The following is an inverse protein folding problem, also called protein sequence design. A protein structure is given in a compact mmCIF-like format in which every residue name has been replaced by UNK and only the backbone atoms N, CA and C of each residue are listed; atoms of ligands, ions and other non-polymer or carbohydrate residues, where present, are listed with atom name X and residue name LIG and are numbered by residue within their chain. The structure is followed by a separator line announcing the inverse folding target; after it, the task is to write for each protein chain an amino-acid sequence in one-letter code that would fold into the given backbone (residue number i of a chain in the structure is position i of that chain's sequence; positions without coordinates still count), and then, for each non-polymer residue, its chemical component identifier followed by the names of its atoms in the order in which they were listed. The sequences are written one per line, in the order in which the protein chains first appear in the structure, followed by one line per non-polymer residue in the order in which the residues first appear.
data_IF_961243286274
#
_entry.id   IF_961243286274
#
_cell.length_a   1.000
_cell.length_b   1.000
_cell.length_c   1.000
_cell.angle_alpha   90.00
_cell.angle_beta   90.00
_cell.angle_gamma   90.00
#
_symmetry.space_group_name_H-M   'P 1'
#
loop_
_entity.id
_entity.type
_entity.pdbx_description
1 polymer ?
#
# COMPACT_ATOMS: atom_id res chain seq x y z
N UNK A 1 -10.79 -38.64 -0.68
CA UNK A 1 -9.30 -38.66 -1.70
C UNK A 1 -8.49 -38.05 -2.53
N UNK A 2 -7.87 -37.21 -2.32
CA UNK A 2 -7.27 -35.97 -2.82
C UNK A 2 -5.85 -36.51 -3.77
N UNK A 3 -6.54 -37.30 -5.00
CA UNK A 3 -5.44 -37.62 -5.87
C UNK A 3 -4.44 -36.38 -6.58
N UNK A 4 -3.10 -36.58 -6.47
CA UNK A 4 -2.03 -35.51 -6.80
C UNK A 4 -1.49 -36.84 -7.86
N UNK A 5 -1.79 -36.02 -9.27
CA UNK A 5 -0.62 -36.43 -10.11
C UNK A 5 -0.18 -35.52 -10.72
N UNK A 6 1.58 -35.33 -10.44
CA UNK A 6 2.26 -34.57 -11.39
C UNK A 6 2.54 -34.91 -12.88
N UNK A 7 2.50 -34.00 -13.69
CA UNK A 7 3.40 -34.31 -14.74
C UNK A 7 5.12 -34.16 -15.06
N UNK A 8 5.88 -34.69 -15.51
CA UNK A 8 7.42 -34.88 -15.62
C UNK A 8 8.04 -33.67 -15.24
N UNK A 9 7.51 -32.46 -16.22
CA UNK A 9 7.78 -30.98 -15.90
C UNK A 9 7.08 -30.42 -14.97
N UNK A 10 5.90 -30.64 -14.24
CA UNK A 10 5.82 -30.47 -12.80
C UNK A 10 6.27 -31.13 -11.66
N UNK A 11 6.65 -32.33 -11.93
CA UNK A 11 8.14 -32.68 -10.74
C UNK A 11 9.25 -31.85 -10.83
N UNK A 12 9.60 -32.01 -12.06
CA UNK A 12 10.62 -31.09 -12.26
C UNK A 12 10.60 -29.38 -11.58
N UNK A 13 9.48 -28.89 -11.74
CA UNK A 13 9.85 -27.47 -11.31
C UNK A 13 9.12 -27.45 -10.23
N UNK A 14 8.85 -28.53 -9.34
CA UNK A 14 8.66 -28.61 -8.29
C UNK A 14 10.14 -28.76 -7.30
N UNK A 15 10.84 -29.77 -7.76
CA UNK A 15 12.32 -30.05 -7.28
C UNK A 15 12.93 -28.65 -7.44
N UNK A 16 13.22 -27.51 -8.47
CA UNK A 16 13.05 -26.65 -8.99
C UNK A 16 12.92 -25.12 -7.81
N UNK A 17 11.66 -24.94 -7.88
CA UNK A 17 11.35 -24.62 -6.17
C UNK A 17 11.48 -24.83 -4.84
N UNK A 18 11.67 -26.23 -4.69
CA UNK A 18 12.23 -26.63 -3.43
C UNK A 18 14.03 -26.26 -3.09
N UNK A 19 14.62 -26.48 -3.79
CA UNK A 19 15.90 -26.14 -3.78
C UNK A 19 16.08 -24.83 -3.98
N UNK A 20 15.51 -23.62 -4.28
CA UNK A 20 15.39 -22.24 -4.78
C UNK A 20 15.82 -21.93 -3.16
N UNK A 21 16.96 -21.32 -2.82
CA UNK A 21 17.24 -20.59 -1.37
C UNK A 21 16.94 -19.24 -1.18
N UNK A 22 15.88 -18.70 -2.29
CA UNK A 22 14.94 -17.89 -2.47
C UNK A 22 13.53 -18.11 -1.83
N UNK A 23 12.90 -19.52 -1.99
CA UNK A 23 11.60 -20.28 -1.38
C UNK A 23 11.78 -19.74 -0.48
N UNK A 24 10.73 -19.10 0.38
CA UNK A 24 10.37 -18.92 1.75
C UNK A 24 9.89 -20.23 2.50
N UNK A 25 10.37 -20.64 3.65
CA UNK A 25 10.42 -22.05 4.33
C UNK A 25 8.71 -22.02 4.34
N UNK A 26 8.10 -21.36 5.00
CA UNK A 26 6.49 -21.48 4.48
C UNK A 26 5.73 -22.23 3.18
N UNK A 27 6.67 -21.75 1.93
CA UNK A 27 5.75 -21.74 0.93
C UNK A 27 7.02 -23.26 0.64
N UNK A 28 8.29 -23.36 0.69
CA UNK A 28 8.85 -25.09 1.08
C UNK A 28 7.86 -25.93 0.91
N UNK A 29 7.32 -26.11 2.74
CA UNK A 29 6.54 -27.01 3.20
C UNK A 29 5.28 -27.36 2.67
N UNK A 30 4.69 -26.36 1.98
CA UNK A 30 3.28 -26.57 1.05
C UNK A 30 3.50 -27.16 0.16
N UNK A 31 5.08 -26.98 -0.71
CA UNK A 31 5.52 -27.76 -1.96
C UNK A 31 6.12 -29.09 -1.59
N UNK A 32 6.36 -29.45 -0.35
CA UNK A 32 6.76 -30.81 0.08
C UNK A 32 5.31 -31.80 0.41
N UNK A 33 4.11 -30.71 0.70
CA UNK A 33 3.40 -31.37 1.36
C UNK A 33 2.40 -31.89 -0.12
N UNK A 34 3.12 -31.45 -1.65
CA UNK A 34 2.51 -31.84 -2.72
C UNK A 34 3.05 -32.84 -3.51
N UNK A 35 4.67 -33.00 -2.76
CA UNK A 35 5.29 -33.77 -2.98
C UNK A 35 5.27 -35.07 -2.70
N UNK A 36 4.36 -35.12 -1.42
CA UNK A 36 4.39 -36.21 -0.57
C UNK A 36 3.11 -36.40 -1.06
N UNK A 37 1.86 -36.40 -1.36
CA UNK A 37 0.70 -36.31 -1.95
C UNK A 37 0.96 -36.77 -3.07
N UNK A 38 1.76 -36.43 -4.31
CA UNK A 38 2.29 -37.34 -5.33
C UNK A 38 2.68 -38.40 -5.68
N UNK A 39 3.80 -38.90 -4.49
CA UNK A 39 3.66 -40.05 -3.75
C UNK A 39 3.01 -41.00 -3.17
N UNK A 40 1.60 -40.59 -3.31
CA UNK A 40 0.65 -41.52 -2.79
C UNK A 40 0.86 -41.63 -1.01
N UNK A 41 1.28 -40.58 -0.18
CA UNK A 41 0.87 -40.70 0.74
C UNK A 41 -0.71 -39.76 1.30
N UNK A 42 -1.33 -40.07 2.33
CA UNK A 42 -2.37 -39.84 2.53
C UNK A 42 -2.57 -38.72 3.29
N UNK A 43 -3.32 -37.87 3.12
CA UNK A 43 -3.73 -36.64 3.81
C UNK A 43 -3.32 -36.66 5.52
N UNK A 44 -3.87 -37.73 5.95
CA UNK A 44 -3.79 -37.75 7.50
C UNK A 44 -2.10 -37.60 8.06
N UNK A 45 -1.53 -38.92 7.46
CA UNK A 45 0.06 -39.28 7.20
C UNK A 45 0.83 -37.90 6.89
N UNK A 46 0.60 -37.19 6.18
CA UNK A 46 1.36 -35.91 5.33
C UNK A 46 1.01 -34.86 6.94
N UNK A 47 -0.12 -34.50 7.66
CA UNK A 47 -0.63 -33.84 8.71
C UNK A 47 0.31 -34.54 9.78
N UNK A 48 0.31 -35.86 9.87
CA UNK A 48 1.22 -36.47 11.30
C UNK A 48 2.86 -35.71 11.09
N UNK A 49 3.40 -35.88 9.57
CA UNK A 49 4.64 -35.94 9.71
C UNK A 49 5.00 -33.98 9.63
N UNK A 50 4.14 -33.23 9.78
CA UNK A 50 4.28 -31.48 8.99
C UNK A 50 3.27 -30.82 11.01
N UNK A 51 2.82 -32.23 11.68
CA UNK A 51 2.70 -31.53 12.75
C UNK A 51 1.38 -30.84 12.50
N UNK A 52 0.44 -30.99 11.77
CA UNK A 52 -0.21 -30.13 11.40
C UNK A 52 -2.06 -30.45 11.23
N UNK A 53 -2.87 -29.63 11.29
CA UNK A 53 -4.30 -30.23 11.14
C UNK A 53 -4.52 -30.79 9.89
N UNK A 54 -5.17 -31.87 9.82
CA UNK A 54 -5.41 -32.51 7.90
C UNK A 54 -6.03 -31.37 7.18
N UNK A 55 -7.23 -30.74 7.90
CA UNK A 55 -7.82 -29.65 6.88
C UNK A 55 -7.12 -28.43 6.44
N UNK A 56 -5.60 -27.73 6.99
CA UNK A 56 -4.64 -27.25 6.32
C UNK A 56 -4.08 -28.17 4.89
N UNK A 57 -3.53 -29.54 5.07
CA UNK A 57 -2.92 -30.33 4.79
C UNK A 57 -4.06 -29.83 3.23
N UNK A 58 -5.14 -30.31 3.44
CA UNK A 58 -6.24 -30.37 2.46
C UNK A 58 -6.09 -29.01 1.70
N UNK A 59 -6.42 -28.05 2.22
CA UNK A 59 -6.44 -26.65 1.61
C UNK A 59 -5.01 -26.49 0.95
N UNK A 60 -3.75 -26.63 1.07
CA UNK A 60 -2.92 -26.23 0.21
C UNK A 60 -3.04 -27.37 -0.49
N UNK A 61 -3.33 -28.86 -0.72
CA UNK A 61 -3.53 -29.68 -1.86
C UNK A 61 -4.50 -29.27 -2.85
N UNK A 62 -5.60 -28.63 -2.08
CA UNK A 62 -7.00 -28.35 -3.15
C UNK A 62 -6.22 -26.95 -3.90
N UNK A 63 -6.20 -25.72 -3.33
CA UNK A 63 -5.33 -24.65 -3.86
C UNK A 63 -4.42 -25.00 -5.06
N UNK A 64 -3.27 -26.20 -4.80
CA UNK A 64 -2.44 -26.26 -5.74
C UNK A 64 -2.99 -27.33 -7.02
N UNK A 65 -4.36 -27.88 -6.57
CA UNK A 65 -5.09 -28.54 -7.92
C UNK A 65 -5.64 -26.97 -8.81
N UNK A 66 -6.56 -26.43 -7.95
CA UNK A 66 -7.03 -25.29 -8.65
C UNK A 66 -6.19 -24.61 -9.01
N UNK A 67 -5.24 -23.86 -8.91
CA UNK A 67 -4.35 -22.56 -9.21
C UNK A 67 -3.22 -23.36 -9.70
N UNK A 68 -2.60 -24.41 -9.26
CA UNK A 68 -1.18 -24.56 -9.74
C UNK A 68 -0.19 -23.99 -8.28
N UNK A 69 1.00 -24.26 -8.66
CA UNK A 69 2.32 -23.81 -7.84
C UNK A 69 1.96 -22.34 -7.29
N UNK A 70 1.54 -21.23 -7.97
CA UNK A 70 1.41 -20.32 -7.47
C UNK A 70 0.57 -19.33 -6.66
N UNK A 71 -0.69 -20.63 -5.80
CA UNK A 71 -1.35 -20.34 -5.15
C UNK A 71 -0.46 -21.19 -3.63
N UNK A 72 0.48 -21.67 -3.54
CA UNK A 72 1.34 -22.33 -2.81
C UNK A 72 2.38 -20.95 -2.10
N UNK A 73 2.29 -19.63 -3.15
CA UNK A 73 2.93 -18.88 -2.09
C UNK A 73 2.73 -17.66 -1.24
N UNK A 74 3.16 -17.60 -0.35
CA UNK A 74 2.84 -16.88 0.59
C UNK A 74 2.23 -15.57 0.09
N UNK A 75 0.87 -15.00 0.48
CA UNK A 75 0.05 -14.20 -0.29
C UNK A 75 0.34 -12.87 0.70
N UNK A 76 0.91 -11.75 0.22
CA UNK A 76 0.65 -10.57 0.88
C UNK A 76 -0.52 -10.89 2.08
N UNK A 77 -0.94 -10.60 3.07
CA UNK A 77 -2.04 -10.22 3.62
C UNK A 77 -2.70 -8.87 3.23
N UNK A 78 -4.03 -9.06 2.97
CA UNK A 78 -4.82 -7.94 2.95
C UNK A 78 -4.67 -7.02 4.24
N UNK A 79 -4.24 -5.76 4.27
CA UNK A 79 -4.12 -5.20 5.33
C UNK A 79 -5.98 -4.69 5.69
N UNK A 80 -5.82 -4.55 7.08
CA UNK A 80 -7.21 -4.40 7.53
C UNK A 80 -7.56 -2.63 6.88
N UNK A 81 -8.93 -2.89 6.11
CA UNK A 81 -9.38 -1.68 5.42
C UNK A 81 -9.35 -0.19 6.34
N UNK A 82 -8.65 0.77 5.71
CA UNK A 82 -8.32 1.69 6.05
C UNK A 82 -9.94 1.67 7.29
N UNK A 83 -10.08 2.61 8.02
CA UNK A 83 -11.05 2.96 8.66
C UNK A 83 -11.54 4.62 7.80
N UNK A 84 -10.77 5.21 7.65
CA UNK A 84 -11.18 6.21 6.76
C UNK A 84 -11.84 6.47 5.13
N UNK A 85 -12.41 5.70 4.94
CA UNK A 85 -12.83 5.65 3.11
C UNK A 85 -12.45 6.80 2.61
N UNK A 86 -12.31 6.58 1.14
CA UNK A 86 -11.77 7.56 0.32
C UNK A 86 -13.27 8.55 0.26
N UNK A 87 -14.50 8.22 0.37
CA UNK A 87 -15.93 9.03 0.57
C UNK A 87 -15.67 10.13 1.48
N UNK A 88 -14.94 9.80 2.73
CA UNK A 88 -14.96 10.54 4.28
C UNK A 88 -13.45 11.62 3.98
N UNK A 89 -12.78 11.28 3.53
CA UNK A 89 -11.86 11.59 2.77
C UNK A 89 -11.99 12.53 2.06
N UNK A 90 -12.79 12.67 0.82
CA UNK A 90 -13.78 13.77 0.17
C UNK A 90 -14.23 14.22 1.02
N UNK A 91 -15.24 14.27 1.71
CA UNK A 91 -16.30 15.20 2.65
C UNK A 91 -14.97 16.25 3.92
N UNK A 92 -14.22 15.43 4.03
CA UNK A 92 -13.19 16.03 4.47
C UNK A 92 -12.58 17.44 3.76
N UNK A 93 -12.16 16.99 2.70
CA UNK A 93 -11.00 18.12 1.66
C UNK A 93 -12.70 18.85 1.71
N UNK A 94 -14.00 18.97 1.22
CA UNK A 94 -14.29 19.75 1.20
C UNK A 94 -14.58 20.69 2.28
N UNK A 95 -14.69 20.36 3.32
CA UNK A 95 -15.00 21.39 4.99
C UNK A 95 -13.48 21.69 5.19
N UNK A 96 -12.96 21.02 4.74
CA UNK A 96 -11.82 21.70 4.74
C UNK A 96 -11.09 22.96 3.79
N UNK A 97 -11.45 22.91 2.62
CA UNK A 97 -11.70 24.14 1.50
C UNK A 97 -12.26 25.27 1.59
N UNK A 98 -13.11 24.92 2.47
CA UNK A 98 -14.47 26.26 2.60
C UNK A 98 -13.07 27.55 3.29
N UNK A 99 -13.43 28.79 2.80
CA UNK A 99 -12.79 30.13 2.81
C UNK A 99 -13.43 30.10 4.40
N UNK A 100 -12.52 30.50 5.76
CA UNK A 100 -12.96 31.15 6.76
C UNK A 100 -12.76 30.88 8.18
N UNK A 101 -11.80 29.52 8.37
CA UNK A 101 -11.25 28.71 9.14
C UNK A 101 -9.96 27.38 8.91
N UNK A 102 -9.01 27.71 10.27
CA UNK A 102 -8.23 26.97 9.73
C UNK A 102 -8.66 25.42 10.80
N UNK A 103 -8.81 24.26 10.52
CA UNK A 103 -9.15 23.33 10.77
C UNK A 103 -7.62 22.54 11.16
N UNK A 104 -7.87 22.34 12.62
CA UNK A 104 -7.20 21.34 12.97
C UNK A 104 -7.21 19.59 13.18
N UNK A 105 -6.21 18.66 13.64
CA UNK A 105 -6.48 17.52 13.55
C UNK A 105 -7.72 16.93 14.18
N UNK A 106 -7.87 17.69 15.49
CA UNK A 106 -9.13 17.18 16.17
C UNK A 106 -9.96 17.74 16.43
N UNK A 107 -9.84 19.33 15.81
CA UNK A 107 -11.73 19.66 15.06
C UNK A 107 -12.28 18.92 13.77
N UNK A 108 -11.03 18.44 13.11
CA UNK A 108 -11.52 17.01 11.96
C UNK A 108 -11.84 15.34 12.52
N UNK A 109 -11.32 15.40 14.06
CA UNK A 109 -11.76 14.39 14.37
C UNK A 109 -13.20 14.59 14.77
N UNK A 110 -13.47 15.69 15.38
CA UNK A 110 -14.80 15.46 15.90
C UNK A 110 -15.77 15.84 15.20
N UNK A 111 -15.53 16.58 13.80
CA UNK A 111 -16.27 16.62 13.13
C UNK A 111 -17.03 14.76 12.03
N UNK A 112 -15.32 13.61 12.69
CA UNK A 112 -15.99 12.87 12.00
C UNK A 112 -16.67 12.02 12.71
N UNK A 113 -16.86 12.14 13.96
CA UNK A 113 -17.50 11.72 15.38
C UNK A 113 -18.77 12.19 15.38
N UNK A 114 -19.26 13.36 14.75
CA UNK A 114 -20.66 13.68 14.57
C UNK A 114 -21.37 13.14 13.62
N UNK A 115 -20.47 13.10 12.52
CA UNK A 115 -21.39 12.54 10.84
C UNK A 115 -20.63 11.01 10.58
N UNK A 116 -20.23 10.64 11.25
CA UNK A 116 -19.43 9.51 10.91
C UNK A 116 -19.47 8.53 12.07
N UNK A 117 -19.77 8.73 13.37
CA UNK A 117 -19.86 8.04 14.55
C UNK A 117 -18.80 7.11 14.73
N UNK A 118 -18.07 7.41 14.17
CA UNK A 118 -16.30 6.91 14.33
C UNK A 118 -15.03 8.10 15.01
N UNK A 119 -14.30 7.62 15.83
CA UNK A 119 -13.03 8.10 16.12
C UNK A 119 -11.94 7.89 15.91
N UNK A 120 -10.81 8.83 15.64
CA UNK A 120 -9.50 7.74 15.49
C UNK A 120 -8.63 8.83 16.42
N UNK A 121 -7.38 7.89 16.38
CA UNK A 121 -6.56 8.35 17.13
C UNK A 121 -6.17 9.92 16.53
N UNK A 122 -6.09 10.66 17.16
CA UNK A 122 -5.77 12.21 16.45
C UNK A 122 -4.35 12.11 15.62
N UNK A 123 -3.53 11.65 15.98
CA UNK A 123 -1.96 11.74 15.55
C UNK A 123 -1.70 10.38 14.63
N UNK A 124 -2.56 9.37 14.31
CA UNK A 124 -3.11 8.85 13.42
C UNK A 124 -3.86 9.28 12.38
N UNK A 125 -4.91 10.06 12.84
CA UNK A 125 -5.62 11.10 11.44
C UNK A 125 -4.46 12.17 11.15
N UNK A 126 -3.94 12.65 11.27
CA UNK A 126 -2.60 13.58 10.72
C UNK A 126 -2.14 13.25 10.09
N UNK A 127 -1.37 12.02 10.28
CA UNK A 127 -0.68 10.97 9.47
C UNK A 127 -0.76 10.86 8.33
N UNK A 128 -2.66 10.25 8.25
CA UNK A 128 -3.62 9.65 7.25
C UNK A 128 -4.10 11.38 6.42
N UNK A 129 -4.26 12.09 6.98
CA UNK A 129 -4.49 13.49 6.13
C UNK A 129 -3.16 13.97 5.74
N UNK A 130 -2.10 14.35 5.91
CA UNK A 130 -1.22 14.25 5.46
C UNK A 130 -0.61 13.62 4.21
N UNK A 131 -0.48 12.15 4.26
CA UNK A 131 -0.59 11.41 3.53
C UNK A 131 -1.35 11.44 2.17
N UNK A 132 -2.82 12.41 2.40
CA UNK A 132 -3.95 12.50 1.51
C UNK A 132 -3.77 13.96 0.49
N UNK A 133 -2.69 14.49 0.76
CA UNK A 133 -2.31 16.05 1.14
C UNK A 133 -2.86 17.17 1.79
N UNK A 134 -3.73 16.93 2.56
CA UNK A 134 -4.75 17.38 3.45
C UNK A 134 -3.66 18.15 4.60
N UNK A 135 -2.47 19.03 4.28
CA UNK A 135 -1.61 19.58 5.67
C UNK A 135 -1.71 21.00 5.30
N UNK A 136 -1.37 21.68 5.94
CA UNK A 136 -1.46 23.09 6.86
C UNK A 136 -0.71 23.83 5.66
N UNK A 137 -1.36 24.29 4.30
CA UNK A 137 -0.60 25.12 3.72
C UNK A 137 -0.56 26.71 4.26
N UNK A 138 0.87 26.56 5.03
CA UNK A 138 0.90 28.77 4.84
C UNK A 138 1.08 29.66 4.12
N UNK A 139 0.49 30.30 3.90
CA UNK A 139 -0.12 31.61 3.15
C UNK A 139 1.64 32.32 3.21
N UNK A 140 2.57 32.20 1.83
CA UNK A 140 3.50 32.42 1.76
C UNK A 140 2.98 33.85 1.13
N UNK A 141 3.38 34.97 1.62
CA UNK A 141 3.46 36.26 0.71
C UNK A 141 4.03 36.39 -0.36
N UNK A 142 4.01 35.92 -1.18
CA UNK A 142 4.59 35.91 -2.66
C UNK A 142 3.51 36.07 -3.43
N UNK A 143 3.62 37.21 -4.07
CA UNK A 143 3.03 37.64 -5.37
C UNK A 143 3.06 36.69 -6.79
N UNK A 144 4.04 36.20 -7.10
CA UNK A 144 4.98 35.24 -7.89
C UNK A 144 4.36 35.13 -8.36
N UNK A 145 3.15 34.03 -8.27
CA UNK A 145 2.09 33.17 -9.30
C UNK A 145 1.08 34.54 -10.06
N UNK A 146 1.41 35.58 -9.55
CA UNK A 146 0.67 36.55 -9.94
C UNK A 146 1.62 37.65 -11.01
N UNK A 147 3.12 37.09 -11.31
CA UNK A 147 3.61 38.08 -11.92
C UNK A 147 3.47 37.63 -13.69
N UNK A 148 3.15 38.41 -14.40
CA UNK A 148 3.60 37.93 -15.61
C UNK A 148 4.55 38.28 -16.21
N UNK A 149 5.76 36.98 -16.45
CA UNK A 149 6.68 36.69 -17.28
C UNK A 149 7.71 38.14 -18.05
N UNK A 150 6.72 38.20 -18.98
CA UNK A 150 7.36 39.38 -19.84
C UNK A 150 7.82 41.03 -19.32
N UNK A 151 6.40 41.11 -18.34
CA UNK A 151 6.52 42.51 -17.99
C UNK A 151 7.83 42.32 -16.57
N UNK A 152 8.16 41.01 -15.92
CA UNK A 152 8.77 41.23 -15.18
C UNK A 152 10.68 41.31 -15.86
N UNK A 153 10.69 40.77 -16.89
CA UNK A 153 12.00 40.76 -18.03
C UNK A 153 12.19 42.03 -18.45
N UNK A 154 11.26 43.11 -18.99
CA UNK A 154 11.48 43.96 -19.29
C UNK A 154 11.71 44.91 -18.28
N UNK A 155 11.21 44.69 -16.92
CA UNK A 155 11.27 45.78 -15.52
C UNK A 155 12.88 45.12 -14.80
N UNK A 156 13.48 43.95 -15.40
CA UNK A 156 15.09 43.41 -14.67
C UNK A 156 15.50 44.33 -16.06
N UNK A 157 15.37 44.04 -16.94
CA UNK A 157 16.33 45.24 -17.78
C UNK A 157 16.37 46.62 -17.65
N UNK A 158 15.28 47.14 -17.59
CA UNK A 158 15.12 48.58 -17.35
C UNK A 158 16.53 48.87 -15.85
N UNK A 159 16.02 47.97 -15.12
CA UNK A 159 16.74 48.41 -13.48
C UNK A 159 18.68 47.78 -14.14
N UNK A 160 18.89 46.87 -14.77
CA UNK A 160 20.11 46.98 -15.07
C UNK A 160 20.59 48.45 -16.12
N UNK A 161 20.07 48.58 -16.28
CA UNK A 161 20.23 49.74 -17.10
C UNK A 161 20.85 50.77 -16.38
N UNK A 162 19.88 50.96 -15.50
CA UNK A 162 19.76 52.43 -14.77
C UNK A 162 21.05 51.80 -13.68
N UNK A 163 21.61 50.72 -13.06
CA UNK A 163 22.64 50.67 -12.25
C UNK A 163 23.69 50.75 -13.10
N UNK A 164 23.70 51.06 -14.16
CA UNK A 164 25.08 51.58 -15.23
C UNK A 164 24.97 52.46 -15.11
N UNK A 165 23.77 53.41 -14.96
CA UNK A 165 24.60 54.88 -15.04
C UNK A 165 24.79 55.76 -14.13
N UNK A 166 24.98 54.98 -13.05
CA UNK A 166 25.05 55.62 -11.81
C UNK A 166 26.53 55.47 -10.79
N UNK A 167 27.05 56.04 -11.91
CA UNK A 167 28.44 56.23 -11.86
C UNK A 167 29.33 57.49 -12.45
N UNK A 168 29.07 58.42 -11.89
CA UNK A 168 29.61 59.57 -11.77
C UNK A 168 29.78 60.28 -10.72
N UNK A 169 31.06 60.00 -10.60
CA UNK A 169 32.20 61.08 -9.93
C UNK A 169 32.97 62.11 -10.83
#
# INVERSE_FOLDING_TARGET
MYRVVLMEEQVAELTRLRRDPRTKPRTRDRLEMVRLANNAWSIPKIAQHFEITESRVRHWIKSFLSEGFHSLSDRKGVGVKPRLTASVLEEIRQITSQDGQTWTAGQVNEWILANHGSSLNVRYLAEVLNKNGLSYKRTTRTIRHKQNPEQVMSKKADLATLKKGQKLD
#
